data_IF_866284275120
#
_entry.id   IF_866284275120
#
_cell.length_a   1.000
_cell.length_b   1.000
_cell.length_c   1.000
_cell.angle_alpha   90.00
_cell.angle_beta   90.00
_cell.angle_gamma   90.00
#
_symmetry.space_group_name_H-M   'P 1'
#
loop_
_entity.id
_entity.type
_entity.pdbx_description
1 polymer ?
#
# COMPACT_ATOMS: atom_id res chain seq x y z
N UNK A 1 17.45 10.83 20.55
CA UNK A 1 18.99 11.43 21.47
C UNK A 1 20.32 11.32 20.72
N UNK A 2 20.42 9.59 20.14
CA UNK A 2 21.74 9.51 19.22
C UNK A 2 21.74 10.15 17.93
N UNK A 3 20.66 10.50 16.86
CA UNK A 3 20.91 11.49 15.88
C UNK A 3 21.11 12.89 16.33
N UNK A 4 20.81 13.92 17.44
CA UNK A 4 21.02 14.83 17.70
C UNK A 4 22.99 15.09 17.52
N UNK A 5 23.45 14.05 18.27
CA UNK A 5 25.05 13.73 18.85
C UNK A 5 25.65 13.61 17.46
N UNK A 6 25.61 12.66 16.70
CA UNK A 6 25.79 12.52 15.51
C UNK A 6 25.70 13.60 14.34
N UNK A 7 24.38 14.96 14.83
CA UNK A 7 24.87 15.20 14.00
C UNK A 7 25.88 16.26 14.54
N UNK A 8 25.93 16.49 16.00
CA UNK A 8 26.86 17.74 16.22
C UNK A 8 28.56 16.69 15.62
N UNK A 9 28.77 16.06 16.01
CA UNK A 9 29.81 15.58 15.51
C UNK A 9 30.10 15.49 14.01
N UNK A 10 29.11 15.49 12.97
CA UNK A 10 28.97 15.81 11.90
C UNK A 10 29.54 17.05 11.42
N UNK A 11 28.82 18.30 11.76
CA UNK A 11 29.32 19.68 11.66
C UNK A 11 30.52 19.93 12.71
N UNK A 12 30.61 19.63 13.86
CA UNK A 12 32.00 19.65 14.55
C UNK A 12 33.27 19.35 13.04
N UNK A 13 33.38 18.25 12.33
CA UNK A 13 34.06 17.74 11.52
C UNK A 13 33.99 18.44 9.96
N UNK A 14 33.13 19.05 9.50
CA UNK A 14 32.31 19.64 8.55
C UNK A 14 33.04 21.26 8.62
N UNK A 15 32.42 21.72 9.46
CA UNK A 15 32.45 23.00 9.86
C UNK A 15 33.52 23.11 11.18
N UNK A 16 34.26 23.96 11.04
CA UNK A 16 35.40 24.79 11.98
C UNK A 16 34.67 25.02 13.04
N UNK A 17 35.16 25.13 14.57
CA UNK A 17 34.23 25.88 15.76
C UNK A 17 33.51 26.67 15.45
N UNK A 18 33.91 27.71 14.53
CA UNK A 18 33.73 29.55 14.50
C UNK A 18 33.59 29.40 13.10
N UNK A 19 32.78 28.82 12.04
CA UNK A 19 32.10 28.77 10.54
C UNK A 19 31.20 29.47 10.49
N UNK A 20 31.04 30.79 9.70
CA UNK A 20 30.15 31.70 9.49
C UNK A 20 29.06 30.87 8.71
N UNK A 21 29.26 29.14 7.88
CA UNK A 21 28.35 28.34 7.17
C UNK A 21 27.84 27.53 7.98
N UNK A 22 28.08 27.54 9.77
CA UNK A 22 27.41 26.85 10.45
C UNK A 22 25.64 26.64 10.34
N UNK A 23 25.00 25.84 10.21
CA UNK A 23 23.14 25.66 10.14
C UNK A 23 23.13 25.70 11.60
N UNK A 24 22.39 27.07 11.79
CA UNK A 24 21.34 27.72 13.01
C UNK A 24 20.50 26.75 13.13
N UNK A 25 20.37 26.23 14.95
CA UNK A 25 19.22 25.50 15.47
C UNK A 25 17.83 26.16 14.64
N UNK A 26 17.29 25.35 14.16
CA UNK A 26 15.43 25.84 13.31
C UNK A 26 15.53 26.20 12.18
N UNK A 27 16.91 26.82 11.72
CA UNK A 27 17.35 26.96 9.94
C UNK A 27 16.85 25.24 9.06
N UNK A 28 15.91 25.51 7.93
CA UNK A 28 15.46 24.77 7.19
C UNK A 28 16.26 23.59 6.66
N UNK A 29 17.71 24.13 6.71
CA UNK A 29 18.99 23.22 6.22
C UNK A 29 19.07 22.06 7.54
N UNK A 30 19.50 22.77 9.03
CA UNK A 30 19.72 22.10 10.01
C UNK A 30 18.26 21.26 10.09
N UNK A 31 17.20 21.04 9.97
CA UNK A 31 16.28 20.11 9.79
C UNK A 31 16.74 19.23 8.30
N UNK A 32 16.93 19.72 7.72
CA UNK A 32 17.42 18.58 6.02
C UNK A 32 18.36 17.23 6.57
N UNK A 33 19.61 17.93 7.52
CA UNK A 33 20.53 17.53 7.58
C UNK A 33 19.81 16.37 8.74
N UNK A 34 19.71 17.00 9.82
CA UNK A 34 18.97 15.60 10.86
C UNK A 34 18.11 14.50 10.32
N UNK A 35 17.06 15.09 8.91
CA UNK A 35 16.02 13.82 8.62
C UNK A 35 17.38 12.89 7.86
N UNK A 36 18.36 13.70 7.26
CA UNK A 36 18.84 12.62 6.09
C UNK A 36 19.75 11.59 7.12
N UNK A 37 20.28 12.45 8.50
CA UNK A 37 21.14 11.62 9.50
C UNK A 37 20.26 10.28 10.01
N UNK A 38 19.09 11.14 10.02
CA UNK A 38 18.05 10.04 10.84
C UNK A 38 17.74 8.85 9.50
N UNK A 39 17.49 9.50 8.61
CA UNK A 39 17.33 8.27 7.10
C UNK A 39 18.54 7.26 7.42
N UNK A 40 19.61 7.76 7.32
CA UNK A 40 21.00 7.05 7.11
C UNK A 40 20.72 5.71 8.15
N UNK A 41 20.28 6.44 9.74
CA UNK A 41 20.60 6.01 11.22
C UNK A 41 19.70 4.10 10.65
N UNK A 42 18.54 5.00 10.63
CA UNK A 42 17.43 3.86 10.59
C UNK A 42 17.23 2.38 9.34
N UNK A 43 17.37 3.33 8.38
CA UNK A 43 18.26 2.71 7.05
C UNK A 43 19.39 1.23 7.27
N UNK A 44 20.12 1.37 7.77
CA UNK A 44 21.59 0.84 8.22
C UNK A 44 21.04 0.08 9.46
N UNK A 45 19.78 0.50 10.40
CA UNK A 45 19.25 -0.63 11.70
C UNK A 45 18.58 -1.53 11.24
N UNK A 46 17.40 -1.42 10.19
CA UNK A 46 16.87 -1.99 9.16
C UNK A 46 17.52 -2.82 8.43
N UNK A 47 18.51 -2.86 7.70
CA UNK A 47 19.94 -3.52 7.19
C UNK A 47 20.23 -4.05 8.18
N UNK A 48 20.63 -4.07 9.31
CA UNK A 48 21.24 -4.86 10.02
C UNK A 48 19.97 -6.03 10.88
N UNK A 49 18.99 -5.67 10.90
CA UNK A 49 17.57 -6.41 11.05
C UNK A 49 17.32 -7.55 9.45
N UNK A 50 17.47 -7.37 8.68
CA UNK A 50 17.81 -8.18 7.36
C UNK A 50 18.41 -9.51 7.79
N UNK A 51 19.56 -8.64 7.73
CA UNK A 51 21.12 -9.45 8.35
C UNK A 51 21.28 -10.14 9.13
N UNK A 52 20.56 -9.88 10.27
CA UNK A 52 20.45 -10.68 11.80
C UNK A 52 19.48 -12.10 11.12
N UNK A 53 18.28 -11.62 10.60
CA UNK A 53 17.45 -12.48 10.34
C UNK A 53 17.67 -13.42 8.76
N UNK A 54 18.70 -13.27 8.48
CA UNK A 54 19.37 -14.26 7.58
C UNK A 54 20.41 -15.09 7.88
N UNK A 55 20.90 -14.55 9.25
CA UNK A 55 22.21 -15.18 10.08
C UNK A 55 21.55 -15.93 10.92
N UNK A 56 20.13 -15.53 11.51
CA UNK A 56 19.24 -17.18 12.62
C UNK A 56 18.20 -17.82 12.03
N UNK A 57 18.70 -17.61 10.32
CA UNK A 57 17.78 -18.67 10.03
C UNK A 57 17.93 -20.37 10.48
N UNK A 58 17.17 -20.96 10.49
CA UNK A 58 17.15 -22.49 10.37
C UNK A 58 18.01 -23.48 9.76
N UNK A 59 19.03 -23.78 9.72
CA UNK A 59 19.53 -24.79 9.58
C UNK A 59 19.12 -25.66 8.03
N UNK A 60 18.81 -25.88 6.56
CA UNK A 60 18.05 -26.70 5.85
C UNK A 60 18.88 -28.18 5.93
N UNK A 61 18.10 -28.87 5.14
CA UNK A 61 18.57 -30.21 4.96
C UNK A 61 19.26 -30.01 4.04
N UNK A 62 19.30 -29.13 3.09
CA UNK A 62 20.72 -29.03 2.20
C UNK A 62 21.88 -29.38 2.76
N UNK A 63 21.97 -27.91 3.89
CA UNK A 63 22.87 -27.64 4.69
C UNK A 63 23.46 -28.58 5.88
N UNK A 64 22.52 -29.46 6.55
CA UNK A 64 22.42 -30.35 6.79
C UNK A 64 23.58 -31.69 6.23
N UNK A 65 23.33 -31.78 5.30
CA UNK A 65 24.33 -33.12 4.15
C UNK A 65 25.31 -32.21 3.60
N UNK A 66 25.80 -31.12 3.50
CA UNK A 66 27.04 -30.05 3.08
C UNK A 66 26.65 -30.39 1.31
N UNK A 67 25.43 -30.31 0.90
CA UNK A 67 25.27 -29.77 -0.24
C UNK A 67 24.71 -28.80 -0.80
N UNK A 68 25.07 -27.93 -1.57
CA UNK A 68 24.32 -26.87 -2.90
C UNK A 68 23.55 -27.29 -3.22
N UNK A 69 22.44 -26.29 -3.05
CA UNK A 69 20.78 -26.21 -3.46
C UNK A 69 21.15 -26.14 -5.42
N UNK A 70 20.33 -27.17 -6.23
CA UNK A 70 20.32 -26.82 -7.22
C UNK A 70 21.55 -27.30 -7.94
N UNK A 71 23.14 -27.50 -7.68
CA UNK A 71 23.41 -28.24 -8.52
C UNK A 71 23.96 -29.43 -7.76
N UNK A 72 23.62 -29.94 -6.70
CA UNK A 72 24.05 -31.90 -6.41
C UNK A 72 23.42 -32.34 -7.26
N UNK A 73 24.39 -33.84 -7.41
CA UNK A 73 23.64 -34.83 -7.95
C UNK A 73 23.22 -35.90 -7.27
N UNK A 74 22.53 -37.20 -7.35
CA UNK A 74 21.97 -38.14 -6.77
C UNK A 74 23.32 -39.10 -5.82
N UNK A 75 24.28 -38.93 -6.52
CA UNK A 75 25.44 -39.83 -6.39
C UNK A 75 26.32 -38.98 -5.09
N UNK A 76 26.02 -38.10 -5.46
CA UNK A 76 26.82 -36.61 -4.19
C UNK A 76 25.86 -37.08 -2.96
N UNK A 77 24.67 -36.84 -2.95
CA UNK A 77 23.55 -37.58 -2.10
C UNK A 77 23.91 -38.37 -1.25
N UNK A 78 23.86 -39.48 -1.74
CA UNK A 78 23.83 -40.78 -1.34
C UNK A 78 25.63 -40.90 -0.49
N UNK A 79 26.46 -40.03 -1.49
CA UNK A 79 28.24 -39.93 -0.30
C UNK A 79 27.93 -39.35 0.49
N UNK A 80 27.52 -37.94 0.29
CA UNK A 80 27.41 -37.09 1.53
C UNK A 80 26.41 -38.01 2.64
N UNK A 81 25.08 -38.81 2.30
CA UNK A 81 24.43 -39.21 3.73
C UNK A 81 25.71 -40.10 4.09
N UNK A 82 26.10 -40.92 3.30
CA UNK A 82 26.84 -42.34 4.53
C UNK A 82 27.96 -41.45 4.93
N UNK A 83 29.01 -40.30 4.35
CA UNK A 83 29.83 -39.87 5.46
C UNK A 83 29.37 -39.19 6.51
N UNK A 84 28.01 -38.32 6.71
CA UNK A 84 27.13 -37.68 7.61
C UNK A 84 26.83 -38.76 8.94
N UNK A 85 26.00 -39.36 8.30
CA UNK A 85 25.84 -40.81 9.20
C UNK A 85 26.69 -41.55 9.67
N UNK A 86 28.31 -41.75 8.74
CA UNK A 86 29.17 -42.24 9.94
C UNK A 86 29.67 -41.97 10.98
N UNK A 87 29.43 -40.13 10.65
CA UNK A 87 30.36 -39.36 12.03
C UNK A 87 29.26 -39.12 12.86
N UNK A 88 28.15 -39.22 12.60
CA UNK A 88 26.87 -38.67 13.93
C UNK A 88 26.05 -40.25 14.22
N UNK A 89 26.93 -41.43 14.00
CA UNK A 89 26.28 -42.58 14.85
C UNK A 89 26.52 -42.81 16.12
N UNK A 90 25.16 -42.56 16.48
CA UNK A 90 25.16 -43.04 18.18
C UNK A 90 26.20 -43.78 18.88
N UNK A 91 26.56 -44.96 17.82
CA UNK A 91 27.43 -45.32 18.60
C UNK A 91 29.05 -44.78 18.78
N UNK A 92 29.16 -43.79 17.67
CA UNK A 92 30.54 -42.89 17.75
C UNK A 92 30.65 -41.80 18.29
N UNK A 93 29.36 -41.12 18.69
CA UNK A 93 28.55 -39.91 18.67
C UNK A 93 28.26 -39.63 20.28
N UNK A 94 27.77 -40.81 20.62
CA UNK A 94 27.07 -40.66 21.76
C UNK A 94 25.49 -39.71 21.75
N UNK A 95 25.01 -39.62 22.82
CA UNK A 95 24.08 -39.15 22.76
C UNK A 95 23.91 -37.86 22.05
N UNK A 96 24.52 -37.35 22.09
CA UNK A 96 25.02 -35.82 21.68
C UNK A 96 24.70 -35.95 20.16
N UNK A 97 25.05 -37.16 19.25
CA UNK A 97 25.06 -37.31 17.87
C UNK A 97 23.87 -37.83 17.73
N UNK A 98 22.74 -38.03 18.23
CA UNK A 98 21.81 -38.30 18.60
C UNK A 98 20.70 -37.48 17.39
N UNK A 99 20.26 -36.73 18.10
CA UNK A 99 19.30 -35.50 17.91
C UNK A 99 20.02 -35.27 16.03
N UNK A 100 21.35 -34.97 15.73
CA UNK A 100 22.33 -34.61 14.20
C UNK A 100 21.58 -35.74 13.80
N UNK A 101 21.94 -37.20 14.07
CA UNK A 101 21.86 -38.32 13.20
C UNK A 101 20.01 -38.23 12.48
N UNK A 102 19.14 -37.87 13.24
CA UNK A 102 17.68 -37.86 13.10
C UNK A 102 17.64 -37.29 11.96
N UNK A 103 18.27 -36.17 12.43
CA UNK A 103 18.28 -34.67 11.39
C UNK A 103 18.88 -35.31 9.97
N UNK A 104 19.78 -35.77 9.93
CA UNK A 104 20.38 -35.97 8.48
C UNK A 104 19.58 -37.29 8.07
N UNK A 105 18.85 -38.43 8.80
CA UNK A 105 18.07 -39.35 8.00
C UNK A 105 17.09 -38.43 7.25
N UNK A 106 16.24 -37.76 8.54
CA UNK A 106 14.93 -36.29 7.78
C UNK A 106 15.69 -36.55 6.50
N UNK A 107 16.16 -35.29 6.68
CA UNK A 107 17.15 -34.88 5.55
C UNK A 107 17.55 -35.68 3.97
N UNK A 108 18.01 -36.57 4.46
CA UNK A 108 18.16 -37.64 3.56
C UNK A 108 16.52 -38.51 2.68
N UNK A 109 15.67 -38.59 3.61
CA UNK A 109 14.15 -39.22 2.84
C UNK A 109 13.75 -38.17 2.38
N UNK A 110 13.63 -36.77 2.68
CA UNK A 110 13.01 -35.72 1.78
C UNK A 110 13.70 -35.72 0.39
N UNK A 111 15.20 -35.53 0.75
CA UNK A 111 15.57 -35.21 -0.56
C UNK A 111 15.82 -36.44 -1.79
N UNK A 112 15.70 -37.56 -1.22
CA UNK A 112 15.59 -38.64 -2.04
C UNK A 112 13.82 -38.87 -3.20
N UNK A 113 12.88 -38.80 -2.20
CA UNK A 113 11.68 -38.86 -3.24
C UNK A 113 11.57 -37.39 -3.96
N UNK A 114 11.42 -36.93 -5.28
CA UNK A 114 11.04 -36.03 -5.99
C UNK A 114 10.09 -35.13 -5.53
N UNK A 115 9.27 -35.84 -5.25
CA UNK A 115 7.59 -34.94 -4.34
C UNK A 115 7.93 -34.31 -3.35
N UNK A 116 8.43 -35.09 -2.41
CA UNK A 116 8.45 -34.38 -1.06
C UNK A 116 9.64 -33.25 -1.03
N UNK A 117 11.26 -33.69 -2.09
CA UNK A 117 11.85 -32.67 -2.34
C UNK A 117 11.36 -31.28 -2.98
N UNK A 118 10.50 -31.36 -3.73
CA UNK A 118 9.72 -30.28 -4.67
C UNK A 118 9.06 -29.15 -3.57
N UNK A 119 8.07 -29.85 -3.32
CA UNK A 119 7.42 -29.39 -1.62
C UNK A 119 8.16 -29.03 -0.82
N UNK A 120 9.27 -29.38 -0.04
CA UNK A 120 10.34 -29.02 0.83
C UNK A 120 10.88 -27.51 0.37
N UNK A 121 11.34 -27.38 -1.20
CA UNK A 121 12.11 -26.40 -1.38
C UNK A 121 11.12 -25.33 -1.79
N UNK A 122 9.60 -25.15 -1.82
CA UNK A 122 8.55 -24.88 -2.22
C UNK A 122 7.90 -23.78 -0.70
N UNK A 123 7.90 -24.83 0.39
CA UNK A 123 7.43 -24.49 1.92
C UNK A 123 8.40 -24.94 2.96
N UNK A 124 9.42 -25.82 2.82
CA UNK A 124 10.56 -25.97 3.82
C UNK A 124 9.91 -26.57 4.67
N UNK A 125 10.42 -26.66 6.45
CA UNK A 125 9.74 -27.75 7.14
C UNK A 125 8.43 -27.75 7.48
N UNK A 126 7.46 -27.14 6.94
CA UNK A 126 6.03 -27.23 7.36
C UNK A 126 5.77 -27.91 6.54
N UNK A 127 6.28 -28.67 5.50
CA UNK A 127 5.87 -29.57 4.51
C UNK A 127 5.90 -31.02 5.73
N UNK A 128 6.42 -31.11 6.37
CA UNK A 128 6.50 -32.51 7.49
C UNK A 128 5.51 -31.90 8.55
N UNK A 129 4.97 -31.01 9.03
CA UNK A 129 3.43 -31.18 9.51
C UNK A 129 2.48 -31.81 9.28
N UNK A 130 2.06 -31.47 7.70
CA UNK A 130 1.28 -32.49 6.94
C UNK A 130 1.35 -33.77 7.04
N UNK A 131 0.93 -34.59 7.87
CA UNK A 131 0.63 -36.17 7.98
C UNK A 131 0.06 -36.81 6.89
N UNK A 132 -1.11 -36.01 6.35
CA UNK A 132 -2.35 -36.32 5.37
C UNK A 132 -1.73 -36.45 4.34
N UNK A 133 -0.56 -35.02 3.52
CA UNK A 133 -0.25 -34.90 2.60
C UNK A 133 0.21 -36.41 1.61
N UNK A 134 -0.09 -36.20 0.79
CA UNK A 134 0.56 -37.25 -0.39
C UNK A 134 0.71 -37.27 -1.70
N UNK A 135 -0.02 -36.25 -2.00
CA UNK A 135 -0.12 -36.12 -3.73
C UNK A 135 0.82 -33.64 -3.82
N UNK A 136 1.00 -33.67 -4.83
CA UNK A 136 1.57 -32.40 -5.01
C UNK A 136 0.32 -31.07 -4.63
N UNK A 137 -0.75 -31.64 -5.13
CA UNK A 137 -2.18 -30.55 -4.36
C UNK A 137 -2.84 -30.43 -3.08
N UNK A 138 -2.33 -31.42 -2.32
CA UNK A 138 -2.69 -31.25 -1.10
C UNK A 138 -1.38 -30.30 -0.26
N UNK A 139 0.10 -30.45 -0.55
CA UNK A 139 1.06 -29.90 -0.15
C UNK A 139 0.77 -28.38 -0.60
N UNK A 140 0.19 -27.77 -2.16
CA UNK A 140 -0.15 -26.69 -2.17
C UNK A 140 -1.24 -25.92 -1.69
N UNK A 141 -2.02 -27.06 -1.31
CA UNK A 141 -2.96 -26.45 -0.92
C UNK A 141 -3.00 -25.83 1.00
N UNK A 142 -1.90 -26.85 1.02
CA UNK A 142 -1.51 -26.19 2.84
C UNK A 142 -1.20 -25.02 2.94
N UNK A 143 0.41 -25.07 1.78
CA UNK A 143 1.07 -23.75 1.16
C UNK A 143 0.39 -22.39 1.01
N UNK A 144 -1.08 -22.62 -0.03
CA UNK A 144 -1.77 -21.52 0.13
C UNK A 144 -2.64 -21.29 1.20
N UNK A 145 -2.88 -22.21 1.95
CA UNK A 145 -3.42 -21.55 3.45
C UNK A 145 -2.29 -20.75 4.43
N UNK A 146 -1.22 -20.97 4.72
CA UNK A 146 -0.20 -20.77 4.72
C UNK A 146 0.09 -19.15 4.31
N UNK A 147 -0.32 -18.67 3.10
CA UNK A 147 0.03 -18.07 2.30
C UNK A 147 -0.96 -16.84 2.82
N UNK A 148 -2.01 -17.66 2.60
CA UNK A 148 -3.21 -16.23 2.68
C UNK A 148 -3.37 -16.28 3.86
N UNK A 149 -3.26 -17.07 4.96
CA UNK A 149 -3.55 -16.11 6.10
C UNK A 149 -2.37 -15.40 6.62
N UNK A 150 -1.27 -15.06 6.42
CA UNK A 150 -0.24 -14.12 6.60
C UNK A 150 -0.55 -12.89 5.77
N UNK A 151 -1.19 -13.05 4.93
CA UNK A 151 -1.33 -11.74 3.88
C UNK A 151 -2.94 -11.08 4.35
N UNK A 152 -4.23 -12.30 4.95
CA UNK A 152 -4.92 -11.58 5.81
C UNK A 152 -4.51 -11.15 6.90
N UNK A 153 -3.73 -11.52 8.01
CA UNK A 153 -3.24 -11.10 8.98
C UNK A 153 -2.70 -9.88 9.02
N UNK A 154 -1.78 -9.72 7.71
CA UNK A 154 -0.68 -8.22 7.22
C UNK A 154 -1.86 -7.37 7.18
N UNK A 155 -3.08 -7.54 6.29
CA UNK A 155 -4.15 -7.01 5.95
C UNK A 155 -4.79 -6.38 7.38
N UNK A 156 -5.31 -7.24 8.40
CA UNK A 156 -5.97 -6.59 9.28
C UNK A 156 -5.23 -6.06 10.28
N UNK A 157 -3.82 -5.69 10.03
CA UNK A 157 -2.61 -5.48 11.22
C UNK A 157 -2.88 -3.85 10.23
N UNK A 158 -2.70 -3.83 9.37
CA UNK A 158 -2.88 -2.28 8.85
C UNK A 158 -4.24 -1.48 8.47
N UNK A 159 -5.27 -2.52 8.17
CA UNK A 159 -6.56 -1.71 8.92
C UNK A 159 -6.33 -1.24 10.21
N UNK A 160 -6.64 -2.19 10.68
CA UNK A 160 -6.19 -1.85 12.34
C UNK A 160 -5.24 -0.57 12.78
N UNK A 161 -4.22 -0.37 11.75
CA UNK A 161 -3.24 1.02 12.10
C UNK A 161 -3.96 1.95 11.33
N UNK A 162 -4.88 1.95 10.37
CA UNK A 162 -5.63 2.75 9.33
C UNK A 162 -6.51 3.71 10.78
N UNK A 163 -7.38 2.81 11.15
CA UNK A 163 -8.41 3.10 12.48
C UNK A 163 -7.59 4.10 13.43
N UNK A 164 -6.67 3.97 13.93
CA UNK A 164 -5.58 4.51 14.73
C UNK A 164 -5.46 5.90 14.39
N UNK A 165 -5.63 6.31 12.62
CA UNK A 165 -4.98 7.54 11.88
C UNK A 165 -3.61 7.95 12.48
N UNK A 166 -2.79 7.20 13.04
CA UNK A 166 -1.31 7.33 13.08
C UNK A 166 -0.92 6.98 11.33
N UNK A 167 -1.51 6.62 10.42
CA UNK A 167 -0.89 5.45 9.47
C UNK A 167 -1.25 6.08 8.04
N UNK A 168 -1.71 7.68 7.87
CA UNK A 168 -2.15 8.06 6.47
C UNK A 168 -1.09 7.98 5.30
N UNK A 169 0.19 8.64 6.06
CA UNK A 169 1.07 8.44 4.87
C UNK A 169 1.89 7.36 4.70
N UNK A 170 2.08 7.00 3.44
CA UNK A 170 2.38 5.76 2.79
C UNK A 170 1.25 4.64 2.66
N UNK A 171 0.21 4.92 3.11
CA UNK A 171 -0.99 3.94 2.75
C UNK A 171 -1.24 3.18 1.93
N UNK A 172 -0.92 3.56 0.35
CA UNK A 172 -1.04 3.22 -0.79
C UNK A 172 0.41 2.28 -0.86
N UNK A 173 1.34 2.82 -0.64
CA UNK A 173 2.78 2.38 -0.81
C UNK A 173 2.34 0.48 0.10
N UNK A 174 1.86 0.54 1.09
CA UNK A 174 2.40 -0.59 1.85
C UNK A 174 1.46 -1.86 1.48
N UNK A 175 0.18 -1.17 0.86
CA UNK A 175 -0.24 -2.45 -0.01
C UNK A 175 -0.14 -2.70 -1.79
N UNK A 176 0.26 -1.81 -1.97
CA UNK A 176 1.31 -2.15 -3.41
C UNK A 176 2.65 -2.45 -2.64
N UNK A 177 3.56 -2.53 -1.68
CA UNK A 177 4.44 -3.65 -1.52
C UNK A 177 3.55 -4.53 -1.06
N UNK A 178 2.65 -5.00 -0.47
CA UNK A 178 1.63 -6.20 -0.20
C UNK A 178 1.86 -7.03 -1.28
N UNK A 179 1.26 -6.49 -2.13
CA UNK A 179 0.15 -7.62 -3.15
C UNK A 179 1.51 -7.76 -4.16
N UNK A 180 2.82 -6.44 -4.50
CA UNK A 180 3.83 -7.19 -5.04
C UNK A 180 4.79 -7.97 -4.41
N UNK A 181 4.96 -8.00 -3.51
CA UNK A 181 5.20 -9.19 -2.46
C UNK A 181 4.76 -10.76 -2.79
N UNK A 182 3.74 -10.42 -2.41
CA UNK A 182 2.71 -11.77 -2.76
C UNK A 182 2.50 -12.30 -4.19
N UNK A 183 2.64 -11.17 -5.52
CA UNK A 183 3.24 -12.09 -6.63
C UNK A 183 4.45 -12.45 -6.46
N UNK A 184 5.35 -11.57 -6.03
CA UNK A 184 6.50 -12.76 -5.81
C UNK A 184 6.92 -13.99 -5.34
N UNK A 185 6.06 -14.09 -4.25
CA UNK A 185 6.01 -14.99 -3.19
C UNK A 185 5.43 -16.13 -3.78
N UNK A 186 3.88 -15.89 -5.07
CA UNK A 186 3.47 -16.83 -5.77
C UNK A 186 4.07 -16.95 -6.94
N UNK A 187 5.15 -16.37 -7.44
CA UNK A 187 5.80 -16.47 -8.76
C UNK A 187 6.54 -17.59 -8.19
N UNK A 188 7.45 -17.41 -7.12
CA UNK A 188 8.68 -18.06 -6.61
C UNK A 188 8.30 -19.63 -6.34
N UNK A 189 6.76 -20.12 -5.73
CA UNK A 189 6.24 -21.29 -5.11
C UNK A 189 5.82 -21.81 -6.41
N UNK A 190 4.92 -21.42 -8.00
CA UNK A 190 5.17 -22.14 -8.99
C UNK A 190 6.24 -22.39 -9.88
N UNK A 191 7.59 -21.47 -9.63
CA UNK A 191 8.69 -21.56 -10.25
C UNK A 191 9.71 -22.82 -9.98
N UNK A 192 9.38 -23.04 -8.42
CA UNK A 192 10.54 -23.88 -7.52
C UNK A 192 10.63 -25.66 -8.57
N UNK A 193 9.60 -25.44 -9.10
CA UNK A 193 9.78 -27.34 -10.39
C UNK A 193 10.45 -27.29 -11.07
N UNK A 194 11.38 -26.08 -11.82
CA UNK A 194 12.37 -25.68 -13.03
C UNK A 194 13.22 -25.58 -12.35
N UNK A 195 13.74 -26.93 -12.07
CA UNK A 195 15.41 -26.72 -11.89
C UNK A 195 16.11 -26.29 -12.75
N UNK A 196 16.68 -25.10 -12.82
CA UNK A 196 17.34 -23.98 -13.81
C UNK A 196 16.74 -23.05 -14.17
N UNK A 197 15.32 -22.79 -14.03
CA UNK A 197 14.64 -21.31 -14.42
C UNK A 197 14.97 -20.28 -13.33
N UNK A 198 16.62 -19.72 -13.93
CA UNK A 198 17.19 -18.15 -13.11
C UNK A 198 15.79 -17.47 -13.34
N UNK A 199 15.04 -17.13 -12.22
CA UNK A 199 14.47 -15.90 -11.53
C UNK A 199 15.31 -14.97 -11.62
N UNK A 200 14.97 -13.98 -11.77
CA UNK A 200 16.20 -13.03 -11.31
C UNK A 200 16.62 -12.88 -9.96
N UNK A 201 15.37 -13.38 -8.84
CA UNK A 201 15.86 -14.03 -7.42
C UNK A 201 16.84 -14.48 -7.22
N UNK A 202 17.44 -15.67 -7.93
CA UNK A 202 18.24 -16.93 -7.81
C UNK A 202 20.03 -15.49 -8.34
N UNK A 203 19.37 -14.69 -8.87
CA UNK A 203 21.02 -13.84 -9.10
C UNK A 203 21.34 -12.94 -8.30
N UNK A 204 20.01 -12.45 -7.52
CA UNK A 204 19.96 -11.45 -6.60
C UNK A 204 20.58 -12.48 -4.70
N UNK A 205 20.41 -13.26 -4.53
CA UNK A 205 20.61 -14.08 -3.87
C UNK A 205 20.73 -15.76 -4.32
N UNK A 206 22.07 -15.98 -4.36
CA UNK A 206 22.79 -17.17 -4.99
C UNK A 206 23.03 -18.21 -3.73
N UNK A 207 22.29 -19.22 -4.00
CA UNK A 207 22.68 -20.48 -3.47
C UNK A 207 21.39 -20.48 -2.25
N UNK A 208 20.78 -19.85 -1.92
CA UNK A 208 19.22 -19.57 -1.01
C UNK A 208 18.25 -20.64 -1.62
N UNK A 209 17.48 -21.44 -0.52
CA UNK A 209 16.68 -22.56 -0.86
C UNK A 209 15.45 -21.84 -1.50
N UNK A 210 14.38 -22.34 -1.95
CA UNK A 210 12.88 -20.98 -2.54
C UNK A 210 12.14 -20.64 -1.31
N UNK A 211 11.86 -21.48 0.24
CA UNK A 211 10.92 -20.83 0.93
C UNK A 211 12.03 -20.35 1.90
N UNK A 212 13.16 -19.98 2.08
CA UNK A 212 14.21 -18.95 2.84
C UNK A 212 14.08 -17.33 1.93
N UNK A 213 14.35 -17.56 0.57
CA UNK A 213 13.82 -16.68 0.00
C UNK A 213 12.42 -15.68 0.11
N UNK A 214 11.66 -16.60 0.37
CA UNK A 214 10.14 -16.39 1.06
C UNK A 214 10.18 -15.49 1.98
N UNK A 215 11.06 -16.27 3.38
CA UNK A 215 11.47 -15.53 4.52
C UNK A 215 11.98 -14.33 4.89
N UNK A 216 13.05 -14.37 3.84
CA UNK A 216 14.17 -13.14 3.50
C UNK A 216 13.00 -11.74 3.06
N UNK A 217 12.05 -12.36 1.97
CA UNK A 217 11.40 -11.51 1.56
C UNK A 217 10.33 -10.79 2.32
N UNK A 218 9.73 -11.82 3.30
CA UNK A 218 9.03 -11.33 4.99
C UNK A 218 9.66 -10.25 5.52
N UNK A 219 10.84 -10.61 6.05
CA UNK A 219 11.42 -9.72 6.81
C UNK A 219 11.79 -8.31 5.71
N UNK A 220 12.05 -8.39 4.36
CA UNK A 220 12.57 -7.14 3.79
C UNK A 220 11.34 -6.15 3.66
N UNK A 221 10.54 -7.50 3.77
CA UNK A 221 8.67 -6.41 3.19
C UNK A 221 8.41 -5.43 4.77
N UNK A 222 8.69 -6.11 5.89
CA UNK A 222 8.60 -5.40 7.52
C UNK A 222 9.38 -4.67 7.62
N UNK A 223 10.35 -4.53 7.25
CA UNK A 223 11.94 -3.52 7.33
C UNK A 223 11.49 -2.49 6.18
N UNK A 224 10.57 -2.74 5.09
CA UNK A 224 10.51 -1.58 4.08
C UNK A 224 9.05 -0.68 4.18
N UNK A 225 8.14 -1.50 5.13
CA UNK A 225 7.21 -0.84 5.27
C UNK A 225 7.03 -0.52 6.54
N UNK A 226 8.09 -0.39 7.72
CA UNK A 226 8.58 0.42 8.70
C UNK A 226 9.19 1.82 8.00
N UNK A 227 9.98 1.39 6.98
CA UNK A 227 11.16 2.81 6.34
C UNK A 227 9.91 3.86 6.00
N UNK A 228 8.92 3.46 5.39
CA UNK A 228 8.43 4.30 4.18
C UNK A 228 7.40 5.20 5.48
N UNK A 229 7.18 4.31 6.71
CA UNK A 229 6.24 4.99 7.73
C UNK A 229 7.05 5.78 8.44
N UNK A 230 8.29 5.47 8.51
CA UNK A 230 9.23 6.06 9.57
C UNK A 230 10.03 7.26 9.13
N UNK A 231 10.19 7.42 7.80
CA UNK A 231 11.47 8.06 6.98
C UNK A 231 10.76 8.69 5.78
N UNK A 232 9.46 8.27 5.23
CA UNK A 232 8.69 8.56 4.26
C UNK A 232 8.07 10.49 4.31
N UNK A 233 7.18 10.61 5.99
CA UNK A 233 7.18 11.56 6.35
C UNK A 233 8.13 12.28 6.77
N UNK A 234 9.61 12.22 7.11
CA UNK A 234 11.04 13.01 7.42
C UNK A 234 11.47 13.70 5.56
N UNK A 235 11.63 12.52 4.89
CA UNK A 235 12.10 12.98 3.49
C UNK A 235 11.20 14.27 2.58
N UNK A 236 9.99 13.78 2.64
CA UNK A 236 8.71 14.21 1.61
C UNK A 236 8.24 14.34 3.01
N UNK A 237 8.34 16.22 3.46
CA UNK A 237 7.18 16.80 4.27
C UNK A 237 6.21 17.05 2.87
N UNK A 238 5.07 15.83 3.03
CA UNK A 238 3.85 16.49 2.09
C UNK A 238 4.04 18.30 2.99
N UNK A 239 3.66 18.93 1.70
CA UNK A 239 3.38 20.15 2.07
C UNK A 239 2.08 20.05 2.82
N UNK A 240 2.57 21.15 4.07
CA UNK A 240 1.16 21.48 4.97
C UNK A 240 0.11 22.21 3.99
N UNK A 241 -0.47 21.76 2.75
CA UNK A 241 -1.55 21.54 2.08
C UNK A 241 -2.72 21.35 3.84
N UNK A 242 -3.22 22.09 4.49
CA UNK A 242 -3.59 22.32 5.10
C UNK A 242 -4.89 21.50 5.28
N UNK A 243 -4.94 20.50 5.85
CA UNK A 243 -6.58 19.48 5.95
C UNK A 243 -6.82 21.04 6.35
N UNK A 244 -7.65 22.18 5.35
CA UNK A 244 -9.03 22.91 5.37
C UNK A 244 -9.80 22.13 5.97
N UNK A 245 -9.92 21.83 7.70
CA UNK A 245 -11.75 21.47 7.89
C UNK A 245 -12.13 21.20 6.60
N UNK A 246 -12.83 20.49 6.24
CA UNK A 246 -13.91 20.90 5.28
C UNK A 246 -15.01 21.63 5.18
N UNK A 247 -15.10 22.41 6.40
CA UNK A 247 -15.64 23.21 7.21
C UNK A 247 -15.50 24.74 6.10
N UNK A 248 -14.15 24.55 5.73
CA UNK A 248 -13.34 26.12 5.66
C UNK A 248 -13.54 25.70 3.85
N UNK A 249 -13.42 24.39 3.31
CA UNK A 249 -13.87 24.09 2.20
C UNK A 249 -15.19 24.61 1.78
N UNK A 250 -16.07 24.10 2.46
CA UNK A 250 -17.56 23.93 2.29
C UNK A 250 -17.74 25.96 2.31
N UNK A 251 -17.45 26.77 3.36
CA UNK A 251 -17.04 28.30 3.40
C UNK A 251 -16.61 28.59 2.43
N UNK A 252 -15.54 28.57 1.44
CA UNK A 252 -15.34 28.76 0.31
C UNK A 252 -16.10 28.44 -0.81
N UNK A 253 -16.88 27.45 -0.68
CA UNK A 253 -17.61 27.48 -1.81
C UNK A 253 -18.54 27.60 -1.50
N UNK A 254 -19.11 28.01 -0.42
CA UNK A 254 -20.65 29.33 -0.57
C UNK A 254 -19.74 30.59 -0.72
N UNK A 255 -19.04 30.65 -0.04
CA UNK A 255 -18.41 32.51 -1.29
C UNK A 255 -18.41 32.65 -1.93
N UNK A 256 -17.91 31.36 -2.77
CA UNK A 256 -17.98 31.62 -4.94
C UNK A 256 -19.21 31.25 -5.19
N UNK A 257 -20.13 30.55 -4.08
CA UNK A 257 -21.48 30.33 -5.07
C UNK A 257 -22.49 32.06 -4.73
N UNK A 258 -21.98 32.73 -3.94
CA UNK A 258 -22.15 33.65 -3.41
C UNK A 258 -22.15 34.68 -4.60
N UNK A 259 -20.77 34.56 -4.44
CA UNK A 259 -20.39 35.46 -5.59
C UNK A 259 -20.48 35.56 -6.99
N UNK A 260 -20.76 34.64 -7.36
CA UNK A 260 -21.21 34.01 -8.62
C UNK A 260 -22.78 34.20 -9.19
N UNK A 261 -23.48 33.90 -8.02
CA UNK A 261 -24.88 34.26 -7.96
C UNK A 261 -24.64 35.60 -7.52
N UNK A 262 -24.29 36.97 -7.24
CA UNK A 262 -24.51 38.34 -6.99
C UNK A 262 -23.86 38.53 -8.73
N UNK A 263 -22.43 38.29 -9.58
CA UNK A 263 -22.24 38.50 -10.45
C UNK A 263 -23.42 38.10 -11.86
N UNK A 264 -24.08 36.88 -11.58
CA UNK A 264 -25.57 36.46 -12.42
C UNK A 264 -26.23 37.62 -12.32
N UNK A 265 -26.86 38.10 -11.27
CA UNK A 265 -27.63 39.03 -11.05
C UNK A 265 -27.28 40.14 -11.68
N UNK A 266 -26.24 40.72 -11.19
CA UNK A 266 -25.82 41.99 -12.14
C UNK A 266 -26.10 41.59 -13.67
N UNK A 267 -25.48 40.55 -13.82
CA UNK A 267 -25.36 40.49 -15.39
C UNK A 267 -26.58 40.28 -15.95
N UNK A 268 -27.80 39.91 -15.58
CA UNK A 268 -29.21 39.82 -15.54
C UNK A 268 -29.50 41.08 -15.56
N UNK A 269 -29.39 42.04 -14.92
CA UNK A 269 -29.72 43.26 -14.54
C UNK A 269 -29.58 44.40 -16.00
N UNK A 270 -27.88 44.14 -15.99
CA UNK A 270 -27.25 45.27 -17.20
C UNK A 270 -28.07 44.24 -18.18
N UNK A 271 -28.40 43.23 -19.01
CA UNK A 271 -29.62 42.80 -20.11
C UNK A 271 -30.82 43.23 -19.98
N UNK A 272 -31.22 43.72 -18.52
CA UNK A 272 -32.22 43.58 -18.55
C UNK A 272 -32.14 45.76 -18.82
N UNK A 273 -31.18 46.34 -18.56
CA UNK A 273 -31.53 47.53 -18.59
C UNK A 273 -31.68 48.09 -20.18
N UNK A 274 -30.75 47.37 -21.24
CA UNK A 274 -30.50 47.19 -22.56
C UNK A 274 -32.22 47.14 -23.01
N UNK A 275 -33.20 46.45 -22.34
CA UNK A 275 -34.28 45.85 -23.37
C UNK A 275 -35.76 47.38 -22.70
N UNK A 276 -34.86 48.39 -22.08
CA UNK A 276 -36.16 49.37 -21.66
C UNK A 276 -36.51 50.19 -22.60
N UNK A 277 -37.85 49.79 -23.22
CA UNK A 277 -38.28 50.45 -24.54
C UNK A 277 -38.88 49.75 -25.19
N UNK A 278 -38.72 48.38 -24.77
CA UNK A 278 -40.01 47.33 -25.88
C UNK A 278 -40.52 46.68 -24.47
N UNK A 279 -42.19 46.94 -24.20
CA UNK A 279 -43.10 46.76 -23.66
C UNK A 279 -43.21 45.61 -23.53
N UNK A 280 -43.64 44.67 -24.99
CA UNK A 280 -43.95 43.70 -25.10
C UNK A 280 -42.75 42.19 -24.63
N UNK A 281 -41.22 42.96 -24.95
CA UNK A 281 -40.14 42.32 -24.89
C UNK A 281 -39.75 41.60 -23.17
N UNK A 282 -40.11 43.25 -22.39
CA UNK A 282 -39.83 43.02 -21.01
C UNK A 282 -40.76 42.18 -20.12
N UNK A 283 -42.21 42.24 -20.69
CA UNK A 283 -43.33 41.66 -20.32
C UNK A 283 -42.83 39.71 -20.58
N UNK A 284 -42.34 39.46 -21.53
CA UNK A 284 -42.45 38.11 -21.61
C UNK A 284 -40.85 37.77 -21.36
N UNK A 285 -39.71 38.18 -21.18
CA UNK A 285 -38.32 38.23 -20.39
C UNK A 285 -38.85 38.09 -18.34
N UNK A 286 -39.65 39.01 -18.09
CA UNK A 286 -40.49 38.80 -16.52
C UNK A 286 -40.70 37.43 -16.47
N UNK A 287 -41.36 36.89 -17.52
CA UNK A 287 -42.13 35.51 -17.32
C UNK A 287 -41.59 34.32 -17.20
N UNK A 288 -40.30 34.46 -18.14
CA UNK A 288 -39.43 33.38 -18.40
C UNK A 288 -38.39 33.38 -17.14
N UNK A 289 -38.37 34.48 -16.76
CA UNK A 289 -37.02 34.89 -15.30
C UNK A 289 -37.77 34.61 -13.79
N UNK A 290 -39.40 34.77 -14.03
CA UNK A 290 -40.43 34.02 -12.66
C UNK A 290 -39.84 32.31 -12.79
N UNK A 291 -40.29 31.73 -14.30
CA UNK A 291 -40.34 30.42 -14.50
C UNK A 291 -39.03 29.73 -13.92
N UNK A 292 -37.93 30.12 -14.27
CA UNK A 292 -36.58 30.05 -14.35
C UNK A 292 -35.85 29.92 -12.50
N UNK A 293 -36.59 30.96 -11.89
CA UNK A 293 -36.62 31.25 -10.34
C UNK A 293 -37.67 30.16 -9.79
N UNK A 294 -38.39 30.12 -10.26
CA UNK A 294 -38.86 28.62 -9.69
C UNK A 294 -38.19 27.14 -9.89
N UNK A 295 -37.81 27.26 -11.11
CA UNK A 295 -37.45 25.95 -11.49
C UNK A 295 -35.57 26.21 -10.31
N UNK A 296 -35.13 26.84 -9.92
CA UNK A 296 -33.75 27.15 -9.28
C UNK A 296 -34.63 26.52 -7.65
N UNK A 297 -35.53 27.02 -7.53
CA UNK A 297 -35.90 26.67 -6.00
C UNK A 297 -36.43 25.40 -5.81
N UNK A 298 -36.64 24.87 -6.62
CA UNK A 298 -37.83 23.69 -6.86
C UNK A 298 -36.71 22.58 -7.18
N UNK A 299 -35.31 22.84 -7.05
CA UNK A 299 -34.14 21.48 -7.15
C UNK A 299 -34.28 20.23 -6.67
N UNK A 300 -34.94 19.21 -7.56
CA UNK A 300 -34.25 17.85 -7.41
C UNK A 300 -34.79 17.49 -6.16
N UNK A 301 -36.16 17.91 -5.29
CA UNK A 301 -36.33 16.70 -4.82
C UNK A 301 -37.81 15.84 -5.55
N UNK A 302 -37.90 15.21 -5.66
CA UNK A 302 -39.19 14.02 -6.32
C UNK A 302 -40.37 14.72 -5.66
N UNK A 303 -40.54 14.82 -4.13
CA UNK A 303 -41.48 15.62 -3.44
C UNK A 303 -42.53 16.78 -3.87
N UNK A 304 -41.51 17.57 -4.99
CA UNK A 304 -42.09 18.98 -5.26
C UNK A 304 -42.83 18.66 -7.35
N UNK A 305 -42.59 17.71 -7.76
CA UNK A 305 -43.08 17.53 -8.77
C UNK A 305 -44.28 17.80 -9.33
N UNK A 306 -45.40 17.28 -8.11
CA UNK A 306 -47.04 17.75 -8.19
C UNK A 306 -47.07 19.52 -8.23
N UNK A 307 -46.08 19.73 -7.53
CA UNK A 307 -46.91 21.34 -6.85
C UNK A 307 -45.79 21.92 -8.43
N UNK A 308 -44.88 21.17 -8.90
CA UNK A 308 -43.87 21.95 -10.07
C UNK A 308 -45.66 22.27 -11.14
N UNK A 309 -46.21 20.86 -11.56
CA UNK A 309 -46.68 20.42 -12.57
C UNK A 309 -48.05 21.60 -12.51
N UNK A 310 -48.76 21.54 -11.36
CA UNK A 310 -49.75 22.10 -10.80
C UNK A 310 -49.77 24.12 -10.80
N UNK A 311 -48.37 24.33 -10.54
CA UNK A 311 -48.56 25.67 -10.18
C UNK A 311 -48.47 26.30 -12.16
N UNK A 312 -47.18 25.20 -12.99
CA UNK A 312 -47.30 25.81 -14.54
C UNK A 312 -48.51 25.71 -14.91
N UNK A 313 -49.91 24.67 -14.78
CA UNK A 313 -50.56 24.68 -15.30
C UNK A 313 -51.97 25.88 -15.28
N UNK A 314 -51.48 26.49 -13.74
CA UNK A 314 -52.03 27.40 -13.36
C UNK A 314 -51.92 29.36 -14.05
N UNK A 315 -50.56 28.98 -14.18
CA UNK A 315 -49.99 30.54 -14.85
C UNK A 315 -50.57 30.38 -16.45
N UNK A 316 -50.50 29.24 -16.72
CA UNK A 316 -50.59 29.10 -18.28
C UNK A 316 -52.20 29.54 -18.20
N UNK A 317 -52.62 29.04 -17.74
CA UNK A 317 -54.83 29.22 -17.53
C UNK A 317 -54.54 31.00 -17.16
N UNK A 318 -53.80 31.47 -16.67
CA UNK A 318 -54.05 33.01 -16.60
C UNK A 318 -53.66 33.44 -17.62
N UNK A 319 -52.73 33.22 -18.66
CA UNK A 319 -51.99 34.09 -19.48
C UNK A 319 -52.95 33.90 -20.64
N UNK A 320 -54.08 32.87 -20.72
CA UNK A 320 -54.69 32.43 -21.73
C UNK A 320 -56.03 33.51 -21.65
N UNK A 321 -56.29 33.78 -20.08
CA UNK A 321 -57.21 34.58 -19.90
C UNK A 321 -56.87 35.97 -20.46
N UNK A 322 -56.11 36.55 -19.67
CA UNK A 322 -55.10 37.87 -19.99
C UNK A 322 -54.95 38.16 -21.78
N UNK A 323 -54.90 37.42 -22.35
CA UNK A 323 -54.85 37.17 -23.75
C UNK A 323 -55.95 37.14 -24.61
N UNK A 324 -57.04 36.58 -24.11
CA UNK A 324 -58.50 36.63 -24.26
C UNK A 324 -59.20 37.86 -24.14
N UNK A 325 -59.42 38.63 -23.06
CA UNK A 325 -59.43 39.87 -22.59
C UNK A 325 -58.96 40.89 -23.31
N UNK A 326 -57.93 40.80 -23.64
CA UNK A 326 -57.36 41.74 -24.65
C UNK A 326 -57.48 41.61 -26.15
N UNK A 327 -58.17 40.72 -26.56
CA UNK A 327 -58.49 40.41 -28.48
C UNK A 327 -59.96 41.28 -27.58
N UNK A 328 -61.09 40.86 -26.65
CA UNK A 328 -62.31 41.16 -26.24
C UNK A 328 -62.17 43.40 -26.38
N UNK A 329 -60.88 43.74 -26.22
CA UNK A 329 -60.80 45.29 -26.49
C UNK A 329 -60.58 45.66 -27.49
N UNK A 330 -60.63 45.29 -28.45
CA UNK A 330 -59.99 45.59 -30.49
C UNK A 330 -60.97 45.38 -31.22
N UNK A 331 -62.63 44.73 -30.55
CA UNK A 331 -63.73 45.25 -31.35
C UNK A 331 -64.84 45.85 -30.72
#
# INVERSE_FOLDING_TARGET
>A
MATRLLQAVYYSRRYGSNSPKLPHKGSARYQRDFNWILTIIVGLYLLSLVYDSVRTMKENHYDTLGLKFGTFTQKQLKTNFRKASLQYHPDKAGQAGADMFVGIRAAHEILVDPTLRLNYDRFGSTVLKCTACKTNKDYLQEGLKAFYTFYAAAGIVFFLVNLVGKGNYGRYWRFIMLVGMGAIEMSLVLTAGNVGGGGWMERLMPGLVPFEQIAVLHQLYISASVAVSQVGPLLFPEGKEKQEPSSELIKRLQTLTEIAAAETAVQVKSWMDTLVGQDECITQLRRELGYMSLEMKLGDDSAFFNTRTAIKARIERQSKIHQKERLAHID
#
